data_IF_567305442558
#
_entry.id   IF_567305442558
#
_cell.length_a   1.000
_cell.length_b   1.000
_cell.length_c   1.000
_cell.angle_alpha   90.00
_cell.angle_beta   90.00
_cell.angle_gamma   90.00
#
_symmetry.space_group_name_H-M   'P 1'
#
loop_
_entity.id
_entity.type
_entity.pdbx_description
1 polymer ?
#
# COMPACT_ATOMS: atom_id res chain seq x y z
N UNK A 1 17.48 -3.99 -7.07
CA UNK A 1 17.10 -2.28 -7.27
C UNK A 1 16.33 -2.14 -8.90
N UNK A 2 15.16 -1.60 -8.34
CA UNK A 2 14.21 -1.49 -9.54
C UNK A 2 14.68 -0.59 -10.69
N UNK A 3 14.44 -1.28 -11.92
CA UNK A 3 15.26 -0.19 -12.87
C UNK A 3 14.93 0.51 -13.22
N UNK A 4 15.83 1.99 -13.58
CA UNK A 4 15.32 3.27 -13.73
C UNK A 4 15.19 4.13 -12.22
N UNK A 5 14.81 3.65 -11.34
CA UNK A 5 15.34 4.06 -10.09
C UNK A 5 16.43 4.84 -9.31
N UNK A 6 17.04 6.57 -9.30
CA UNK A 6 18.13 6.26 -8.91
C UNK A 6 18.08 6.73 -7.31
N UNK A 7 19.43 6.11 -6.75
CA UNK A 7 18.84 5.97 -5.00
C UNK A 7 19.80 7.34 -4.48
N UNK A 8 19.78 7.21 -3.22
CA UNK A 8 20.31 8.23 -2.78
C UNK A 8 21.73 8.13 -2.51
N UNK A 9 22.54 8.83 -2.47
CA UNK A 9 24.09 8.95 -2.41
C UNK A 9 24.17 7.96 -0.89
N UNK A 10 24.88 6.83 -0.68
CA UNK A 10 24.94 6.20 0.55
C UNK A 10 25.43 7.18 1.72
N UNK A 11 25.83 8.02 2.03
CA UNK A 11 26.27 8.99 2.64
C UNK A 11 24.85 9.55 3.43
N UNK A 12 24.12 10.29 2.63
CA UNK A 12 22.48 11.01 3.08
C UNK A 12 21.27 9.65 3.50
N UNK A 13 21.70 8.42 2.96
CA UNK A 13 20.98 7.20 3.43
C UNK A 13 21.18 6.55 4.67
N UNK A 14 22.49 7.10 5.11
CA UNK A 14 22.71 6.66 6.42
C UNK A 14 22.57 7.37 7.04
N UNK A 15 23.66 8.84 7.24
CA UNK A 15 22.31 9.84 7.66
C UNK A 15 20.73 10.12 8.60
N UNK A 16 19.80 9.34 7.13
CA UNK A 16 18.48 9.46 7.37
C UNK A 16 17.98 7.99 8.05
N UNK A 17 18.77 7.14 8.32
CA UNK A 17 18.61 6.03 9.14
C UNK A 17 18.76 6.28 10.62
N UNK A 18 20.17 7.00 10.54
CA UNK A 18 20.61 7.36 11.80
C UNK A 18 19.76 8.68 12.60
N UNK A 19 19.24 9.34 11.71
CA UNK A 19 18.39 10.51 12.88
C UNK A 19 16.99 10.01 12.68
N UNK A 20 16.63 9.07 12.05
CA UNK A 20 15.36 8.26 12.16
C UNK A 20 13.84 8.62 11.50
N UNK A 21 14.40 9.57 10.60
CA UNK A 21 13.78 9.84 9.13
C UNK A 21 13.39 8.49 8.42
N UNK A 22 14.05 7.35 8.38
CA UNK A 22 13.83 6.22 7.59
C UNK A 22 14.18 5.19 8.38
N UNK A 23 12.49 4.86 9.26
CA UNK A 23 12.37 3.68 10.31
C UNK A 23 12.42 2.31 9.65
N UNK A 24 12.69 2.05 8.06
CA UNK A 24 12.89 0.72 7.78
C UNK A 24 11.12 -0.20 7.98
N UNK A 25 10.59 0.52 7.91
CA UNK A 25 9.12 -0.04 8.11
C UNK A 25 8.44 -0.01 6.79
N UNK A 26 7.91 -1.12 6.41
CA UNK A 26 7.27 -0.95 5.31
C UNK A 26 5.90 -0.95 5.11
N UNK A 27 4.70 -0.05 4.13
CA UNK A 27 3.30 -0.27 4.11
C UNK A 27 2.62 -1.43 4.70
N UNK A 28 3.30 -2.94 3.87
CA UNK A 28 2.52 -3.42 4.53
C UNK A 28 2.62 -4.24 5.97
N UNK A 29 3.92 -4.11 6.45
CA UNK A 29 4.30 -4.06 8.29
C UNK A 29 3.14 -3.10 8.97
N UNK A 30 3.34 -2.05 8.38
CA UNK A 30 2.52 -0.87 9.03
C UNK A 30 1.36 -1.25 8.91
N UNK A 31 1.15 -1.50 8.65
CA UNK A 31 -0.70 -1.76 8.29
C UNK A 31 -1.23 -3.01 9.16
N UNK A 32 -0.14 -4.33 9.14
CA UNK A 32 -0.43 -5.32 9.92
C UNK A 32 -0.35 -4.98 11.34
N UNK A 33 0.74 -3.91 12.44
CA UNK A 33 0.79 -3.70 13.18
C UNK A 33 -0.52 -2.79 13.91
N UNK A 34 -1.15 -1.71 12.89
CA UNK A 34 -1.90 -0.96 13.34
C UNK A 34 -3.62 -1.98 13.46
N UNK A 35 -3.07 -2.98 12.60
CA UNK A 35 -4.58 -3.94 12.58
C UNK A 35 -4.70 -4.65 13.84
N UNK A 36 -2.99 -5.46 14.57
CA UNK A 36 -3.12 -5.77 16.03
C UNK A 36 -3.30 -4.26 16.65
N UNK A 37 -2.52 -3.16 16.95
CA UNK A 37 -2.52 -2.48 17.89
C UNK A 37 -4.59 -1.75 18.14
N UNK A 38 -5.00 -1.70 17.04
CA UNK A 38 -6.32 -0.83 17.03
C UNK A 38 -7.05 -1.59 15.73
N UNK A 39 -7.20 -2.88 16.33
CA UNK A 39 -7.83 -3.47 15.30
C UNK A 39 -9.47 -3.33 15.44
N UNK A 40 -9.97 -2.86 16.35
CA UNK A 40 -11.35 -2.46 16.15
C UNK A 40 -12.00 -1.32 16.09
N UNK A 41 -10.94 -0.59 15.96
CA UNK A 41 -11.03 0.93 15.31
C UNK A 41 -11.18 1.03 13.92
N UNK A 42 -12.59 2.32 13.47
CA UNK A 42 -12.94 2.49 12.11
C UNK A 42 -10.91 2.82 11.71
N UNK A 43 -11.09 2.28 10.72
CA UNK A 43 -9.52 2.41 9.80
C UNK A 43 -10.31 3.62 8.62
N UNK A 44 -11.40 2.97 7.79
CA UNK A 44 -11.94 4.28 6.63
C UNK A 44 -13.43 3.95 6.15
N UNK A 45 -14.32 4.96 6.50
CA UNK A 45 -15.67 4.90 5.85
C UNK A 45 -15.44 5.76 4.97
N UNK A 46 -16.27 5.21 4.28
CA UNK A 46 -17.00 5.80 2.41
C UNK A 46 -18.48 5.51 2.78
N UNK A 47 -19.02 6.52 2.71
CA UNK A 47 -20.82 6.92 2.88
C UNK A 47 -21.81 5.99 3.91
N UNK A 48 -22.15 5.11 3.86
CA UNK A 48 -22.70 4.26 4.97
C UNK A 48 -21.99 2.90 5.47
N UNK A 49 -20.61 2.49 4.73
CA UNK A 49 -19.69 1.80 5.03
C UNK A 49 -19.05 2.02 6.17
N UNK A 50 -18.64 1.37 7.00
CA UNK A 50 -17.12 2.01 7.68
C UNK A 50 -16.86 0.11 7.81
N UNK A 51 -15.07 0.32 7.83
CA UNK A 51 -14.28 -0.63 7.99
C UNK A 51 -13.09 -0.37 9.62
N UNK A 52 -13.23 -1.15 10.10
CA UNK A 52 -12.37 -1.77 10.81
C UNK A 52 -10.62 -1.63 10.51
N UNK A 53 -9.77 -1.82 11.23
CA UNK A 53 -8.26 -1.95 10.67
C UNK A 53 -8.28 -3.29 10.77
N UNK A 54 -8.76 -4.28 11.69
CA UNK A 54 -8.98 -5.48 11.19
C UNK A 54 -8.98 -6.52 10.35
N UNK A 55 -10.11 -5.53 10.13
CA UNK A 55 -11.31 -6.36 8.62
C UNK A 55 -10.40 -5.50 7.12
N UNK A 56 -9.71 -4.35 7.36
CA UNK A 56 -9.12 -3.82 5.99
C UNK A 56 -7.79 -4.80 6.24
N UNK A 57 -6.89 -5.20 7.14
CA UNK A 57 -5.72 -6.18 6.94
C UNK A 57 -6.26 -7.08 6.43
N UNK A 58 -7.45 -8.09 7.07
CA UNK A 58 -8.16 -9.09 6.40
C UNK A 58 -8.29 -9.19 5.01
N UNK A 59 -8.90 -8.20 4.36
CA UNK A 59 -8.94 -7.87 2.84
C UNK A 59 -7.86 -7.59 2.09
N UNK A 60 -7.15 -6.94 2.52
CA UNK A 60 -5.91 -6.81 2.27
C UNK A 60 -4.90 -8.23 1.87
N UNK A 61 -4.90 -9.08 2.83
CA UNK A 61 -4.59 -10.37 3.15
C UNK A 61 -5.11 -10.98 1.64
N UNK A 62 -6.06 -11.33 1.75
CA UNK A 62 -7.01 -12.04 0.96
C UNK A 62 -6.54 -11.53 -0.47
N UNK A 63 -6.60 -10.22 -1.09
CA UNK A 63 -6.61 -9.20 -1.90
C UNK A 63 -5.30 -9.87 -2.29
N UNK A 64 -4.04 -9.55 -1.65
CA UNK A 64 -2.77 -10.14 -2.38
C UNK A 64 -2.69 -11.36 -2.31
N UNK A 65 -2.90 -12.31 -1.72
CA UNK A 65 -2.94 -13.82 -1.77
C UNK A 65 -3.93 -14.46 -3.32
N UNK A 66 -5.00 -13.19 -3.95
CA UNK A 66 -5.35 -13.38 -5.32
C UNK A 66 -4.96 -12.88 -6.42
N UNK A 67 -4.01 -11.87 -5.90
CA UNK A 67 -3.14 -10.96 -7.17
C UNK A 67 -1.87 -11.85 -7.47
N UNK A 68 -1.58 -12.58 -6.58
CA UNK A 68 -0.50 -13.79 -6.87
C UNK A 68 -0.84 -14.84 -7.41
N UNK A 69 -2.29 -15.23 -7.08
CA UNK A 69 -2.59 -16.00 -8.11
C UNK A 69 -3.20 -16.19 -9.27
N UNK A 70 -3.34 -14.45 -9.58
CA UNK A 70 -3.40 -13.66 -10.98
C UNK A 70 -2.56 -13.58 -11.73
N UNK A 71 -0.88 -13.50 -11.31
CA UNK A 71 0.22 -13.74 -11.68
C UNK A 71 1.09 -12.60 -11.49
N UNK A 72 0.35 -11.53 -10.38
CA UNK A 72 1.16 -10.15 -10.22
C UNK A 72 2.25 -10.69 -9.56
N UNK A 73 3.25 -9.89 -9.61
CA UNK A 73 4.62 -10.17 -8.91
C UNK A 73 5.36 -9.24 -8.21
N UNK A 74 6.06 -9.47 -7.69
CA UNK A 74 7.41 -8.02 -7.12
C UNK A 74 7.65 -7.36 -7.99
N UNK A 75 7.28 -6.43 -8.18
CA UNK A 75 7.96 -5.29 -8.67
C UNK A 75 7.38 -4.82 -10.44
N UNK A 76 6.16 -5.91 -10.63
CA UNK A 76 5.52 -5.43 -11.44
C UNK A 76 4.98 -4.27 -10.94
N UNK A 77 3.85 -3.39 -12.20
CA UNK A 77 3.61 -2.01 -12.16
C UNK A 77 2.12 -2.22 -12.21
N UNK A 78 1.26 -1.52 -11.40
CA UNK A 78 0.04 -1.34 -11.75
C UNK A 78 -0.93 -0.46 -11.23
N UNK A 79 -1.27 -0.13 -12.42
CA UNK A 79 -2.16 0.95 -12.63
C UNK A 79 -3.47 1.08 -11.91
N UNK A 80 -3.72 2.02 -11.08
CA UNK A 80 -4.71 1.88 -9.89
C UNK A 80 -5.20 3.26 -10.21
N UNK A 81 -6.42 3.14 -11.15
CA UNK A 81 -7.46 4.76 -11.27
C UNK A 81 -8.50 4.49 -10.80
N UNK A 82 -8.98 4.25 -9.64
CA UNK A 82 -9.98 4.33 -8.79
C UNK A 82 -10.48 5.60 -8.36
N UNK A 83 -11.57 6.13 -7.68
CA UNK A 83 -12.34 7.26 -7.40
C UNK A 83 -11.93 7.48 -5.49
N UNK A 84 -12.71 7.65 -4.91
CA UNK A 84 -12.42 7.82 -3.49
C UNK A 84 -13.44 6.86 -2.59
N UNK A 85 -13.27 5.36 -2.69
CA UNK A 85 -13.85 4.38 -2.01
C UNK A 85 -12.89 3.64 -1.34
N UNK A 86 -13.60 2.69 -0.75
CA UNK A 86 -12.73 1.61 0.27
C UNK A 86 -11.91 1.05 -0.65
N UNK A 87 -12.35 0.51 -1.74
CA UNK A 87 -11.34 -0.73 -2.68
C UNK A 87 -9.94 0.47 -2.81
N UNK A 88 -10.08 1.66 -2.65
CA UNK A 88 -8.74 2.36 -3.03
C UNK A 88 -7.77 1.23 -2.06
N UNK A 89 -8.17 1.38 -1.10
CA UNK A 89 -7.22 1.37 0.42
C UNK A 89 -6.93 -0.22 0.23
N UNK A 90 -7.86 -1.23 0.06
CA UNK A 90 -7.67 -2.77 -0.05
C UNK A 90 -6.55 -3.17 -1.24
N UNK A 91 -6.92 -1.96 -2.55
CA UNK A 91 -6.14 -2.60 -3.62
C UNK A 91 -4.49 -2.11 -3.06
N UNK A 92 -4.32 -1.01 -2.77
CA UNK A 92 -2.73 -0.55 -2.55
C UNK A 92 -2.33 -1.40 -1.68
N UNK A 93 -2.36 -1.41 -0.74
CA UNK A 93 -1.98 -1.95 0.34
C UNK A 93 -1.97 -3.59 0.18
N UNK A 94 -2.50 -4.28 -0.44
CA UNK A 94 -2.64 -5.46 -1.53
C UNK A 94 -1.22 -5.36 -2.10
N UNK A 95 -1.30 -4.46 -2.50
CA UNK A 95 0.14 -4.50 -3.82
C UNK A 95 1.34 -4.15 -3.00
N UNK A 96 1.38 -3.39 -2.16
CA UNK A 96 2.48 -3.16 -1.39
C UNK A 96 2.78 -4.20 -0.67
N UNK A 97 1.68 -5.31 -0.04
CA UNK A 97 2.21 -6.41 0.71
C UNK A 97 3.09 -7.69 -0.36
N UNK A 98 2.83 -7.60 -1.51
CA UNK A 98 3.04 -8.49 -2.17
C UNK A 98 4.45 -7.78 -2.97
N UNK A 99 4.62 -6.17 -2.62
CA UNK A 99 5.75 -5.73 -3.54
C UNK A 99 5.26 -5.33 -5.20
N UNK A 100 4.07 -5.28 -5.11
CA UNK A 100 4.17 -4.70 -6.62
C UNK A 100 3.74 -3.32 -6.27
N UNK A 101 3.97 -2.77 -7.74
CA UNK A 101 4.21 -1.21 -7.64
C UNK A 101 3.15 -0.61 -8.04
N UNK A 102 2.31 0.34 -7.47
CA UNK A 102 1.05 0.86 -7.87
C UNK A 102 1.41 2.49 -8.43
N UNK A 103 0.76 2.70 -9.61
CA UNK A 103 0.90 3.49 -10.68
C UNK A 103 0.03 4.51 -10.39
N UNK A 104 -0.37 5.15 -9.72
CA UNK A 104 -1.84 6.23 -9.49
C UNK A 104 -2.15 6.88 -10.41
N UNK A 105 -3.32 7.09 -11.42
CA UNK A 105 -3.50 7.46 -12.13
C UNK A 105 -4.87 8.52 -11.24
N UNK A 106 -5.56 9.75 -11.97
CA UNK A 106 -6.67 9.89 -11.77
C UNK A 106 -7.91 9.64 -12.40
N UNK A 107 -8.89 9.42 -11.80
CA UNK A 107 -10.39 9.41 -12.27
C UNK A 107 -10.57 10.41 -13.23
N UNK A 108 -9.73 11.65 -13.56
CA UNK A 108 -9.87 12.58 -14.54
C UNK A 108 -9.15 12.25 -15.91
N UNK A 109 -7.90 11.47 -15.49
CA UNK A 109 -7.40 11.10 -16.79
C UNK A 109 -7.82 10.59 -17.69
N UNK A 110 -8.40 11.60 -18.89
CA UNK A 110 -9.04 10.84 -20.23
C UNK A 110 -10.84 11.62 -20.16
N UNK A 111 -11.12 12.17 -19.09
CA UNK A 111 -12.37 12.64 -18.75
C UNK A 111 -12.19 14.52 -19.47
N UNK A 112 -12.60 14.71 -20.64
CA UNK A 112 -12.49 15.56 -21.91
C UNK A 112 -13.81 16.58 -21.50
#
# INVERSE_FOLDING_TARGET
MLIGYTEWPKEFANRYREEGCWLGETFGSMLKERAEKYGDQIAVVSSNTHITYSELDKKVDRLASGLLNLGIKKEDRVVIQLPNIIEFFEICFALFRIGALPVFALPSHRSS
#
